data_IF_000331066503
#
_entry.id   IF_000331066503
#
_cell.length_a   1.000
_cell.length_b   1.000
_cell.length_c   1.000
_cell.angle_alpha   90.00
_cell.angle_beta   90.00
_cell.angle_gamma   90.00
#
_symmetry.space_group_name_H-M   'P 1'
#
loop_
_entity.id
_entity.type
_entity.pdbx_description
1 polymer ?
#
# COMPACT_ATOMS: atom_id res chain seq x y z
N UNK A 1 69.04 34.00 -23.80
CA UNK A 1 69.45 33.64 -22.56
C UNK A 1 68.49 33.31 -21.58
N UNK A 2 67.57 31.56 -21.75
CA UNK A 2 68.32 30.50 -20.69
C UNK A 2 67.43 30.74 -19.86
N UNK A 3 66.85 29.90 -19.48
CA UNK A 3 66.59 28.01 -19.70
C UNK A 3 65.21 27.55 -19.16
N UNK A 4 65.13 26.74 -19.99
CA UNK A 4 64.10 25.46 -20.20
C UNK A 4 64.12 24.97 -18.76
N UNK A 5 63.26 24.41 -18.18
CA UNK A 5 63.30 23.23 -17.30
C UNK A 5 61.73 22.42 -17.01
N UNK A 6 61.66 20.91 -18.06
CA UNK A 6 60.30 21.00 -17.29
C UNK A 6 59.88 19.15 -16.60
N UNK A 7 59.23 19.38 -16.62
CA UNK A 7 58.41 18.70 -15.13
C UNK A 7 57.79 17.14 -15.50
N UNK A 8 58.23 16.27 -15.59
CA UNK A 8 57.68 14.60 -15.24
C UNK A 8 56.15 14.78 -15.85
N UNK A 9 55.61 14.46 -17.06
CA UNK A 9 54.12 13.80 -16.87
C UNK A 9 54.72 12.27 -16.82
N UNK A 10 53.63 11.92 -15.93
CA UNK A 10 53.52 10.33 -15.36
C UNK A 10 52.42 9.95 -16.33
N UNK A 11 52.52 8.78 -16.89
CA UNK A 11 51.47 7.84 -17.85
C UNK A 11 50.55 7.65 -16.74
N UNK A 12 49.56 7.92 -17.01
CA UNK A 12 48.24 7.32 -16.73
C UNK A 12 47.88 5.74 -17.56
N UNK A 13 48.34 5.15 -17.11
CA UNK A 13 47.86 3.67 -17.51
C UNK A 13 46.27 3.82 -17.79
N UNK A 14 46.10 3.00 -19.14
CA UNK A 14 44.52 2.79 -19.23
C UNK A 14 43.33 1.76 -17.91
N UNK A 15 42.82 2.50 -17.26
CA UNK A 15 42.09 1.89 -16.37
C UNK A 15 41.04 0.98 -17.18
N UNK A 16 41.25 0.17 -17.11
CA UNK A 16 40.43 -1.02 -17.82
C UNK A 16 39.14 -1.58 -16.92
N UNK A 17 38.23 -0.58 -17.39
CA UNK A 17 36.79 -0.49 -16.52
C UNK A 17 36.34 -1.67 -17.47
N UNK A 18 36.69 -3.11 -17.17
CA UNK A 18 35.67 -4.49 -17.86
C UNK A 18 34.20 -4.14 -17.35
N UNK A 19 33.35 -2.66 -18.15
CA UNK A 19 32.10 -3.26 -18.60
C UNK A 19 32.01 -4.47 -19.00
N UNK A 20 31.73 -5.32 -18.54
CA UNK A 20 30.89 -6.99 -19.02
C UNK A 20 29.66 -5.93 -19.92
N UNK A 21 29.40 -6.45 -21.24
CA UNK A 21 28.47 -6.27 -21.87
C UNK A 21 27.74 -7.07 -21.14
N UNK A 22 26.48 -7.01 -20.32
CA UNK A 22 25.39 -7.60 -19.69
C UNK A 22 24.76 -8.11 -21.06
N UNK A 23 24.85 -9.10 -21.40
CA UNK A 23 24.20 -9.90 -23.06
C UNK A 23 22.63 -8.88 -22.56
N UNK A 24 22.41 -8.55 -24.09
CA UNK A 24 21.19 -8.12 -23.80
C UNK A 24 19.88 -8.99 -23.19
N UNK A 25 19.84 -10.05 -24.15
CA UNK A 25 18.81 -11.62 -24.02
C UNK A 25 18.42 -11.64 -22.20
N UNK A 26 19.65 -11.80 -21.60
CA UNK A 26 19.22 -12.09 -20.23
C UNK A 26 18.61 -11.16 -19.44
N UNK A 27 18.56 -10.02 -19.47
CA UNK A 27 17.89 -8.85 -19.12
C UNK A 27 16.28 -8.35 -19.52
N UNK A 28 16.47 -9.04 -20.76
CA UNK A 28 15.06 -9.16 -21.39
C UNK A 28 14.21 -10.88 -20.35
N UNK A 29 14.99 -11.70 -20.54
CA UNK A 29 14.20 -12.87 -19.66
C UNK A 29 13.64 -12.64 -18.29
N UNK A 30 14.53 -11.58 -17.51
CA UNK A 30 14.64 -12.08 -15.99
C UNK A 30 13.24 -10.72 -16.13
N UNK A 31 13.44 -9.55 -16.92
CA UNK A 31 12.26 -8.85 -16.52
C UNK A 31 10.81 -9.35 -17.28
N UNK A 32 10.52 -10.26 -17.86
CA UNK A 32 9.61 -11.41 -17.92
C UNK A 32 8.77 -12.06 -17.38
N UNK A 33 9.71 -12.84 -16.50
CA UNK A 33 9.50 -13.60 -15.29
C UNK A 33 8.73 -12.70 -14.01
N UNK A 34 9.51 -11.52 -14.22
CA UNK A 34 8.83 -10.24 -12.76
C UNK A 34 7.50 -9.87 -13.18
N UNK A 35 7.23 -9.27 -14.14
CA UNK A 35 5.75 -8.87 -15.12
C UNK A 35 5.08 -9.65 -14.68
N UNK A 36 5.49 -11.44 -15.14
CA UNK A 36 4.24 -12.40 -14.78
C UNK A 36 4.01 -12.62 -13.24
N UNK A 37 5.12 -12.94 -12.56
CA UNK A 37 4.67 -12.71 -11.27
C UNK A 37 4.06 -11.55 -10.52
N UNK A 38 4.09 -10.33 -11.18
CA UNK A 38 4.01 -9.06 -10.40
C UNK A 38 2.06 -9.03 -10.90
N UNK A 39 1.97 -9.52 -12.12
CA UNK A 39 0.47 -9.66 -12.77
C UNK A 39 -0.29 -10.46 -12.27
N UNK A 40 0.05 -11.75 -12.03
CA UNK A 40 -0.63 -12.91 -11.47
C UNK A 40 -0.66 -12.59 -9.91
N UNK A 41 -0.19 -12.01 -8.96
CA UNK A 41 -1.08 -11.80 -7.82
C UNK A 41 -1.86 -10.69 -7.16
N UNK A 42 -1.09 -9.61 -8.34
CA UNK A 42 -2.03 -8.27 -8.81
C UNK A 42 -3.61 -9.20 -8.99
N UNK A 43 -3.67 -9.97 -9.96
CA UNK A 43 -5.15 -10.80 -10.35
C UNK A 43 -5.51 -11.11 -9.20
N UNK A 44 -4.67 -11.82 -8.59
CA UNK A 44 -5.55 -12.88 -7.25
C UNK A 44 -5.79 -11.86 -6.31
N UNK A 45 -5.21 -11.21 -5.91
CA UNK A 45 -5.84 -9.73 -5.53
C UNK A 45 -7.24 -8.91 -5.79
N UNK A 46 -7.16 -9.08 -6.79
CA UNK A 46 -8.56 -8.42 -7.97
C UNK A 46 -9.74 -9.52 -7.67
N UNK A 47 -9.13 -10.55 -7.70
CA UNK A 47 -10.23 -11.53 -7.40
C UNK A 47 -10.74 -11.88 -6.05
N UNK A 48 -9.74 -12.17 -5.45
CA UNK A 48 -10.32 -12.04 -3.67
C UNK A 48 -10.38 -10.65 -2.77
N UNK A 49 -9.95 -10.08 -3.04
CA UNK A 49 -10.76 -8.53 -2.44
C UNK A 49 -12.23 -8.04 -2.78
N UNK A 50 -12.86 -8.39 -4.01
CA UNK A 50 -13.94 -7.91 -4.07
C UNK A 50 -14.89 -9.01 -3.26
N UNK A 51 -14.99 -10.16 -3.34
CA UNK A 51 -15.25 -11.21 -2.63
C UNK A 51 -15.19 -10.76 -0.95
N UNK A 52 -14.28 -10.72 -0.52
CA UNK A 52 -14.58 -10.02 0.83
C UNK A 52 -15.28 -9.08 0.92
N UNK A 53 -15.10 -7.83 0.34
CA UNK A 53 -15.93 -6.62 0.18
C UNK A 53 -17.32 -7.02 0.25
N UNK A 54 -17.91 -7.87 -0.87
CA UNK A 54 -18.74 -8.10 -0.92
C UNK A 54 -19.51 -9.58 -0.16
N UNK A 55 -19.07 -9.81 0.81
CA UNK A 55 -18.66 -10.92 1.71
C UNK A 55 -19.36 -10.12 3.02
N UNK A 56 -18.66 -9.06 3.10
CA UNK A 56 -18.78 -8.26 4.29
C UNK A 56 -19.73 -7.23 4.15
N UNK A 57 -20.24 -6.70 3.11
CA UNK A 57 -21.37 -5.85 2.52
C UNK A 57 -22.48 -6.09 2.98
N UNK A 58 -22.75 -7.76 2.25
CA UNK A 58 -24.04 -8.22 2.48
C UNK A 58 -24.24 -9.29 3.42
N UNK A 59 -23.56 -9.58 4.51
CA UNK A 59 -23.35 -10.48 5.21
C UNK A 59 -24.00 -9.61 6.58
N UNK A 60 -25.25 -10.01 7.25
CA UNK A 60 -25.79 -9.68 7.88
C UNK A 60 -25.30 -9.95 9.54
N UNK A 61 -24.34 -10.68 9.83
CA UNK A 61 -23.70 -11.72 10.76
C UNK A 61 -22.00 -10.25 10.56
N UNK A 62 -21.86 -9.77 9.70
CA UNK A 62 -20.29 -8.69 9.90
C UNK A 62 -20.96 -7.43 9.87
N UNK A 63 -20.55 -6.66 11.03
CA UNK A 63 -20.83 -5.26 10.81
C UNK A 63 -19.47 -4.70 10.92
N UNK A 64 -19.22 -3.81 9.84
CA UNK A 64 -17.74 -3.26 9.44
C UNK A 64 -18.21 -1.80 9.78
N UNK A 65 -17.59 -1.03 9.80
CA UNK A 65 -16.89 0.40 9.57
C UNK A 65 -17.01 0.97 8.76
N UNK A 66 -17.54 2.37 8.01
CA UNK A 66 -17.12 2.69 6.76
C UNK A 66 -15.46 2.78 5.97
N UNK A 67 -14.82 3.24 7.41
CA UNK A 67 -13.47 3.65 6.63
C UNK A 67 -12.51 2.34 6.62
N UNK A 68 -13.44 0.87 6.91
CA UNK A 68 -12.64 -0.33 6.48
C UNK A 68 -12.73 -0.73 5.13
N UNK A 69 -13.96 -0.33 4.94
CA UNK A 69 -14.58 -0.51 3.61
C UNK A 69 -13.77 0.44 2.39
N UNK A 70 -13.41 1.51 3.29
CA UNK A 70 -12.10 2.18 2.11
C UNK A 70 -10.75 2.18 2.05
N UNK A 71 -10.16 1.42 3.33
CA UNK A 71 -8.71 0.36 3.07
C UNK A 71 -9.13 -0.34 2.25
N UNK A 72 -9.84 -1.30 2.52
CA UNK A 72 -10.17 -2.66 1.29
C UNK A 72 -10.00 -2.26 -0.17
N UNK A 73 -10.67 -0.98 -0.53
CA UNK A 73 -11.36 -0.41 -1.50
C UNK A 73 -10.06 -0.02 -2.36
N UNK A 74 -9.47 0.75 -1.43
CA UNK A 74 -8.22 1.34 -1.82
C UNK A 74 -7.24 0.39 -2.16
N UNK A 75 -6.83 -0.93 -1.92
CA UNK A 75 -6.09 -2.24 -2.17
C UNK A 75 -6.27 -2.42 -3.15
N UNK A 76 -7.87 -3.12 -3.45
CA UNK A 76 -8.48 -3.26 -4.88
C UNK A 76 -8.08 -2.13 -5.99
N UNK A 77 -8.62 -0.85 -5.50
CA UNK A 77 -7.90 0.19 -6.75
C UNK A 77 -6.38 -0.11 -7.62
N UNK A 78 -5.53 -0.61 -5.99
CA UNK A 78 -4.15 -0.11 -6.26
C UNK A 78 -4.40 -1.77 -7.40
N UNK A 79 -4.77 -2.69 -7.27
CA UNK A 79 -4.45 -3.81 -7.88
C UNK A 79 -4.83 -3.76 -9.21
N UNK A 80 -6.25 -3.11 -9.42
CA UNK A 80 -6.42 -3.23 -11.08
C UNK A 80 -5.84 -1.97 -11.61
N UNK A 81 -5.17 -1.17 -10.78
CA UNK A 81 -4.35 0.10 -11.20
C UNK A 81 -2.61 -0.86 -11.78
N UNK A 82 -2.40 -1.62 -11.31
CA UNK A 82 -0.95 -2.52 -11.42
C UNK A 82 -1.59 -3.26 -13.05
N UNK A 83 -2.51 -4.19 -13.15
CA UNK A 83 -2.87 -4.66 -14.00
C UNK A 83 -3.17 -3.88 -15.89
N UNK A 84 -3.88 -2.73 -15.37
CA UNK A 84 -3.79 -1.66 -16.36
C UNK A 84 -3.10 -1.56 -17.62
N UNK A 85 -1.34 -2.26 -17.13
CA UNK A 85 -0.65 -2.73 -18.34
C UNK A 85 -0.37 -3.77 -19.34
N UNK A 86 -1.66 -4.96 -18.88
CA UNK A 86 -1.80 -6.12 -19.04
C UNK A 86 -1.77 -6.14 -20.86
N UNK A 87 -1.15 -6.54 -21.66
CA UNK A 87 -0.85 -6.68 -22.52
C UNK A 87 -0.13 -5.71 -23.50
N UNK A 88 0.34 -4.57 -22.77
CA UNK A 88 1.57 -3.70 -23.02
C UNK A 88 2.28 -3.39 -22.28
N UNK A 89 2.49 -4.54 -21.32
CA UNK A 89 4.57 -4.40 -21.09
C UNK A 89 5.82 -4.56 -21.74
N UNK A 90 5.54 -5.27 -22.76
CA UNK A 90 6.54 -5.72 -23.88
C UNK A 90 6.20 -5.04 -25.25
N UNK A 91 7.05 -4.91 -25.53
CA UNK A 91 6.95 -4.05 -27.18
C UNK A 91 6.75 -2.87 -27.74
N UNK A 92 5.92 -2.28 -28.37
CA UNK A 92 6.01 -0.99 -28.85
C UNK A 92 5.39 -0.54 -27.72
N UNK A 93 5.33 0.89 -27.12
CA UNK A 93 4.82 1.67 -26.14
C UNK A 93 3.44 1.75 -26.02
N UNK A 94 2.71 1.91 -24.75
CA UNK A 94 1.39 1.71 -24.63
C UNK A 94 1.00 2.95 -25.22
N UNK A 95 -0.63 2.99 -25.39
CA UNK A 95 -1.40 3.86 -25.29
C UNK A 95 -1.40 5.08 -24.31
N UNK A 96 -0.84 5.93 -24.56
CA UNK A 96 -0.70 7.54 -24.13
C UNK A 96 -2.14 7.67 -22.77
N UNK A 97 -2.77 7.43 -23.05
CA UNK A 97 -3.70 7.63 -22.07
C UNK A 97 -4.02 6.57 -21.01
N UNK A 98 -3.51 5.70 -21.40
CA UNK A 98 -3.56 3.98 -20.81
C UNK A 98 -2.51 4.22 -20.05
N UNK A 99 -1.41 4.79 -20.22
CA UNK A 99 -0.41 5.08 -19.35
C UNK A 99 0.04 6.19 -18.28
N UNK A 100 -1.42 6.74 -18.92
CA UNK A 100 -1.54 8.28 -17.67
C UNK A 100 -2.05 7.73 -16.66
N UNK A 101 -3.64 6.94 -16.99
CA UNK A 101 -4.22 6.96 -16.05
C UNK A 101 -3.95 5.91 -15.07
N UNK A 102 -2.77 4.95 -15.48
CA UNK A 102 -2.25 4.20 -14.58
C UNK A 102 -1.39 4.97 -13.53
N UNK A 103 -0.38 6.12 -14.00
CA UNK A 103 0.59 6.73 -13.19
C UNK A 103 -0.52 7.65 -12.50
N UNK A 104 -1.44 8.33 -12.65
CA UNK A 104 -2.59 8.84 -11.76
C UNK A 104 -2.69 7.83 -10.86
N UNK A 105 -2.86 6.65 -11.07
CA UNK A 105 -3.72 5.71 -9.61
C UNK A 105 -2.69 5.28 -9.03
N UNK A 106 -1.45 5.11 -9.52
CA UNK A 106 -0.17 4.28 -9.18
C UNK A 106 0.63 5.72 -7.79
N UNK A 107 0.20 6.79 -8.49
CA UNK A 107 0.69 8.29 -8.21
C UNK A 107 -0.76 8.34 -6.22
N UNK A 108 -1.96 8.76 -7.03
CA UNK A 108 -2.87 8.81 -6.23
C UNK A 108 -2.98 8.03 -4.75
N UNK A 109 -3.23 6.74 -5.23
CA UNK A 109 -3.01 5.74 -3.89
C UNK A 109 -2.03 5.44 -2.85
N UNK A 110 -0.87 6.22 -2.67
CA UNK A 110 0.09 6.40 -1.03
C UNK A 110 -0.95 7.45 -0.30
N UNK A 111 -1.62 8.06 -1.52
CA UNK A 111 -1.99 8.65 -0.45
C UNK A 111 -3.48 9.12 -0.25
N UNK A 112 -4.25 7.93 -1.39
CA UNK A 112 -5.82 7.32 -0.47
C UNK A 112 -4.94 6.17 0.76
N UNK A 113 -4.48 5.17 0.63
CA UNK A 113 -4.35 4.43 1.68
C UNK A 113 -3.47 4.63 2.64
N UNK A 114 -2.62 6.18 2.84
CA UNK A 114 -2.55 6.34 4.51
C UNK A 114 -3.21 7.42 4.55
N UNK A 115 -4.18 7.74 4.41
CA UNK A 115 -5.46 8.82 4.81
C UNK A 115 -6.22 8.32 5.24
N UNK A 116 -6.84 7.23 4.36
CA UNK A 116 -7.28 6.12 4.60
C UNK A 116 -7.33 4.72 6.42
N UNK A 117 -6.03 4.61 5.84
CA UNK A 117 -5.41 4.00 7.08
C UNK A 117 -5.46 4.52 8.59
N UNK A 118 -4.88 5.83 8.52
CA UNK A 118 -4.84 7.24 9.51
C UNK A 118 -6.45 7.44 9.78
N UNK A 119 -7.40 7.45 9.14
CA UNK A 119 -8.97 7.71 9.48
C UNK A 119 -9.36 6.32 9.74
N UNK A 120 -9.22 4.72 9.26
CA UNK A 120 -9.68 4.24 10.25
C UNK A 120 -8.84 3.55 11.66
N UNK A 121 -7.53 4.14 11.86
CA UNK A 121 -7.05 4.02 13.17
C UNK A 121 -7.60 4.81 14.12
N UNK A 122 -8.35 6.08 13.77
CA UNK A 122 -8.90 7.41 14.22
C UNK A 122 -9.98 6.86 14.79
N UNK A 123 -10.48 6.26 13.92
CA UNK A 123 -12.58 5.45 13.94
C UNK A 123 -12.01 4.65 15.00
N UNK A 124 -11.23 3.72 15.00
CA UNK A 124 -10.81 2.85 16.27
C UNK A 124 -10.57 2.96 17.58
N UNK A 125 -9.84 3.92 17.60
CA UNK A 125 -9.31 4.32 18.49
C UNK A 125 -10.42 5.47 19.29
N UNK A 126 -11.62 6.51 18.64
CA UNK A 126 -12.41 6.81 18.85
C UNK A 126 -13.39 5.78 19.40
N UNK A 127 -13.36 5.00 18.79
CA UNK A 127 -14.43 3.71 19.46
C UNK A 127 -13.86 3.32 20.56
N UNK A 128 -13.06 3.11 20.92
CA UNK A 128 -12.33 2.01 22.35
C UNK A 128 -12.94 3.01 23.06
N UNK A 129 -11.96 4.34 22.44
CA UNK A 129 -12.36 5.84 23.83
C UNK A 129 -14.10 6.15 24.24
N UNK A 130 -14.61 6.06 23.61
CA UNK A 130 -15.77 6.29 23.70
C UNK A 130 -16.67 5.36 24.47
N UNK A 131 -16.49 4.11 24.25
CA UNK A 131 -17.10 2.75 24.97
C UNK A 131 -16.20 2.71 26.03
N UNK A 132 -14.98 3.00 26.48
CA UNK A 132 -14.49 2.90 28.06
C UNK A 132 -15.13 3.93 28.70
N UNK A 133 -14.97 5.67 28.09
CA UNK A 133 -15.85 6.30 29.31
C UNK A 133 -17.43 6.82 29.02
N UNK A 134 -17.96 6.41 28.00
CA UNK A 134 -19.19 6.64 27.96
C UNK A 134 -20.40 5.58 27.17
N UNK A 135 -19.81 4.83 27.18
CA UNK A 135 -20.93 3.81 26.55
C UNK A 135 -21.49 4.35 25.31
N UNK A 136 -21.34 5.21 24.85
CA UNK A 136 -21.66 6.11 23.66
C UNK A 136 -21.20 5.47 22.15
N UNK A 137 -21.60 5.82 21.30
CA UNK A 137 -21.06 5.26 19.95
C UNK A 137 -20.74 6.75 19.38
N UNK A 138 -19.60 6.98 17.81
CA UNK A 138 -19.11 8.14 17.54
C UNK A 138 -20.33 8.60 16.89
N UNK A 139 -20.04 10.11 16.97
CA UNK A 139 -21.23 10.79 15.85
C UNK A 139 -21.13 10.23 14.35
N UNK A 140 -22.09 10.37 13.64
CA UNK A 140 -22.51 10.11 12.22
C UNK A 140 -21.44 10.99 11.30
N UNK A 141 -21.61 12.54 11.95
CA UNK A 141 -20.81 13.50 11.25
C UNK A 141 -19.02 12.92 11.35
N UNK A 142 -18.98 12.91 12.76
CA UNK A 142 -17.71 12.52 12.53
C UNK A 142 -16.74 11.52 11.63
N UNK A 143 -17.68 10.04 11.67
CA UNK A 143 -17.91 9.02 10.64
C UNK A 143 -17.94 9.66 8.82
N UNK A 144 -18.64 10.11 8.58
CA UNK A 144 -18.26 10.76 7.29
C UNK A 144 -17.34 11.76 6.99
N UNK A 145 -16.68 12.72 7.94
CA UNK A 145 -15.74 13.05 7.44
C UNK A 145 -14.43 12.14 7.64
N UNK A 146 -14.54 11.51 8.73
CA UNK A 146 -13.60 10.67 8.19
C UNK A 146 -13.42 10.04 7.02
N UNK A 147 -14.12 9.73 5.90
CA UNK A 147 -14.51 9.32 4.82
C UNK A 147 -14.03 10.34 3.99
N UNK A 148 -14.33 11.55 4.02
CA UNK A 148 -14.37 12.30 2.72
C UNK A 148 -13.10 12.85 2.83
N UNK A 149 -12.22 13.08 3.93
CA UNK A 149 -10.85 13.63 3.80
C UNK A 149 -10.02 12.62 3.12
N UNK A 150 -9.55 11.23 3.13
CA UNK A 150 -8.56 10.62 1.98
C UNK A 150 -9.31 10.75 0.70
N UNK A 151 -10.46 10.71 0.36
CA UNK A 151 -10.88 10.90 -0.98
C UNK A 151 -10.80 12.06 -1.45
N UNK A 152 -10.81 13.11 -0.46
CA UNK A 152 -10.45 14.96 -1.16
C UNK A 152 -9.00 14.65 -1.78
N UNK A 153 -8.33 14.00 -0.53
CA UNK A 153 -6.35 13.78 -1.05
C UNK A 153 -6.04 13.19 -2.27
N UNK A 154 -6.87 11.96 -2.36
CA UNK A 154 -6.96 11.03 -3.43
C UNK A 154 -7.57 12.55 -4.59
N UNK A 155 -8.40 12.70 -4.69
CA UNK A 155 -8.70 13.31 -5.95
C UNK A 155 -7.37 14.37 -6.97
N UNK A 156 -7.34 15.31 -5.18
CA UNK A 156 -6.23 16.21 -5.19
C UNK A 156 -5.18 15.87 -6.08
N UNK A 157 -4.38 14.63 -6.07
CA UNK A 157 -3.61 14.53 -6.39
C UNK A 157 -3.60 13.53 -7.49
N UNK A 158 -5.00 13.54 -8.22
CA UNK A 158 -5.03 12.48 -9.24
C UNK A 158 -5.26 13.98 -10.29
N UNK A 159 -6.01 14.86 -10.16
CA UNK A 159 -6.06 15.90 -10.28
C UNK A 159 -4.70 16.27 -10.87
N UNK A 160 -3.83 16.92 -10.21
CA UNK A 160 -2.40 17.19 -9.82
C UNK A 160 -1.61 16.21 -10.85
N UNK A 161 -1.38 14.85 -10.67
CA UNK A 161 -0.60 14.29 -11.78
C UNK A 161 -1.21 14.14 -13.26
N UNK A 162 -2.72 14.18 -13.53
CA UNK A 162 -3.24 14.91 -14.71
C UNK A 162 -2.67 15.53 -15.63
N UNK A 163 -2.82 16.91 -14.40
CA UNK A 163 -2.12 18.47 -15.27
C UNK A 163 -0.95 18.43 -15.69
N UNK A 164 -0.01 17.87 -14.75
CA UNK A 164 1.60 17.25 -15.26
C UNK A 164 1.71 16.66 -16.20
N UNK A 165 0.77 15.25 -16.22
CA UNK A 165 1.20 14.65 -17.41
C UNK A 165 0.59 15.35 -18.64
N UNK A 166 -0.91 16.02 -18.82
CA UNK A 166 -1.10 16.80 -20.15
C UNK A 166 -0.27 17.64 -19.78
N UNK A 167 0.10 18.89 -19.14
CA UNK A 167 1.81 19.13 -19.65
C UNK A 167 2.72 19.35 -20.20
N UNK A 168 2.86 17.73 -19.75
CA UNK A 168 4.59 17.39 -19.85
C UNK A 168 4.39 15.71 -20.44
N UNK A 169 3.56 15.74 -21.70
CA UNK A 169 3.24 14.16 -21.90
C UNK A 169 4.38 13.27 -22.42
N UNK A 170 5.51 13.58 -22.60
CA UNK A 170 6.66 12.99 -22.93
C UNK A 170 7.92 12.44 -22.01
N UNK A 171 7.16 13.09 -20.71
CA UNK A 171 7.52 12.77 -19.39
C UNK A 171 6.92 11.13 -18.72
N UNK A 172 6.28 11.24 -19.26
CA UNK A 172 5.40 9.94 -18.96
C UNK A 172 6.09 8.82 -19.36
N UNK A 173 6.01 7.26 -19.27
CA UNK A 173 6.89 6.43 -19.51
C UNK A 173 7.22 5.33 -19.10
N UNK A 174 7.25 3.71 -19.94
CA UNK A 174 7.11 3.09 -19.31
C UNK A 174 8.38 2.44 -18.42
N UNK A 175 8.29 1.73 -17.16
CA UNK A 175 9.38 1.65 -16.36
C UNK A 175 10.15 0.69 -17.13
N UNK A 176 11.46 0.81 -16.73
CA UNK A 176 12.45 -0.18 -17.34
C UNK A 176 11.72 -1.41 -17.33
N UNK A 177 11.49 -1.77 -15.82
CA UNK A 177 10.98 -3.43 -15.64
C UNK A 177 9.50 -3.74 -16.55
N UNK A 178 8.63 -2.57 -17.51
CA UNK A 178 7.60 -3.15 -17.83
C UNK A 178 6.77 -3.22 -17.34
N UNK A 179 6.69 -3.26 -16.09
CA UNK A 179 4.99 -3.97 -15.12
C UNK A 179 4.41 -2.41 -15.38
N UNK A 180 4.80 -1.62 -14.75
CA UNK A 180 4.03 0.20 -14.89
C UNK A 180 3.99 1.66 -15.69
N UNK A 181 3.66 2.38 -16.02
CA UNK A 181 4.10 3.64 -16.04
C UNK A 181 4.14 4.70 -14.94
N UNK A 182 5.35 5.44 -15.19
CA UNK A 182 6.08 6.11 -14.21
C UNK A 182 6.59 7.58 -14.79
N UNK A 183 6.62 8.69 -14.14
CA UNK A 183 7.55 9.92 -14.81
C UNK A 183 8.80 9.98 -14.48
N UNK A 184 9.45 10.29 -15.35
CA UNK A 184 11.42 10.60 -15.46
C UNK A 184 11.74 11.71 -14.11
N UNK A 185 10.85 12.64 -14.13
CA UNK A 185 11.09 13.97 -13.11
C UNK A 185 10.72 12.98 -11.40
N UNK A 186 11.73 13.41 -10.26
CA UNK A 186 11.39 12.66 -9.32
C UNK A 186 9.82 13.80 -8.40
N UNK A 187 9.32 13.00 -7.82
CA UNK A 187 8.11 12.98 -7.28
C UNK A 187 8.19 14.40 -6.38
N UNK A 188 7.56 15.53 -6.41
CA UNK A 188 7.69 16.78 -5.40
C UNK A 188 7.88 16.47 -3.86
N UNK A 189 8.89 16.99 -3.24
CA UNK A 189 8.99 16.56 -1.76
C UNK A 189 8.15 16.44 -0.87
N UNK A 190 7.15 17.22 -0.95
CA UNK A 190 5.86 17.71 -0.60
C UNK A 190 4.83 16.47 -0.31
N UNK A 191 5.01 15.52 -1.17
CA UNK A 191 4.16 14.29 -1.22
C UNK A 191 4.69 13.21 -0.41
N UNK A 192 5.77 12.96 -0.75
CA UNK A 192 6.59 12.41 0.31
C UNK A 192 6.70 12.81 1.91
N UNK A 193 6.62 14.12 1.87
CA UNK A 193 6.21 14.92 3.65
C UNK A 193 5.16 14.58 4.30
N UNK A 194 3.78 14.48 2.97
CA UNK A 194 2.44 14.71 3.48
C UNK A 194 2.27 12.68 4.09
N UNK A 195 2.90 11.92 2.99
CA UNK A 195 2.57 10.03 3.15
C UNK A 195 3.36 10.15 4.55
N UNK A 196 4.48 10.52 5.10
CA UNK A 196 5.44 10.08 6.29
C UNK A 196 4.79 10.54 7.19
N UNK A 197 4.46 11.76 7.00
CA UNK A 197 3.30 12.64 8.20
C UNK A 197 1.89 11.54 9.25
N UNK A 198 1.48 10.98 7.58
CA UNK A 198 0.37 9.96 8.12
C UNK A 198 0.77 8.67 8.47
N UNK A 199 1.68 8.27 7.85
CA UNK A 199 2.37 6.95 8.64
C UNK A 199 2.80 7.68 9.88
N UNK A 200 3.36 8.19 10.42
CA UNK A 200 3.81 8.10 11.66
C UNK A 200 2.45 8.92 12.97
N UNK A 201 1.42 9.63 12.57
CA UNK A 201 -0.13 9.57 12.89
C UNK A 201 -0.44 8.10 13.22
N UNK A 202 -0.33 7.38 12.26
CA UNK A 202 -0.72 5.65 12.10
C UNK A 202 0.02 5.54 13.27
N UNK A 203 1.53 5.24 13.36
CA UNK A 203 2.18 4.58 14.58
C UNK A 203 1.71 5.15 16.15
N UNK A 204 1.63 6.47 15.77
CA UNK A 204 0.91 7.08 17.56
C UNK A 204 0.07 6.48 18.07
N UNK A 205 -1.09 6.48 16.88
CA UNK A 205 -2.23 5.90 17.54
C UNK A 205 -2.38 4.60 18.11
N UNK A 206 -1.91 3.86 17.02
CA UNK A 206 -1.15 2.30 17.20
C UNK A 206 -0.55 1.91 18.82
N UNK A 207 -0.03 2.80 19.00
CA UNK A 207 0.77 2.87 20.00
C UNK A 207 0.17 3.47 20.88
N UNK A 208 -0.98 4.48 21.22
CA UNK A 208 -2.12 4.47 22.17
C UNK A 208 -3.35 3.96 22.28
N UNK A 209 -3.38 3.11 20.74
CA UNK A 209 -4.64 2.08 20.91
C UNK A 209 -3.77 0.88 21.80
N UNK A 210 -2.67 0.37 21.64
CA UNK A 210 -2.18 -0.46 22.33
C UNK A 210 -2.17 -0.09 24.16
N UNK A 211 -1.43 1.20 24.15
CA UNK A 211 -1.36 0.98 25.67
C UNK A 211 -3.18 1.65 26.39
N UNK A 212 -3.78 1.64 25.51
CA UNK A 212 -5.43 1.87 25.83
C UNK A 212 -5.93 0.85 26.43
N UNK A 213 -5.21 -0.12 25.05
CA UNK A 213 -5.88 -1.82 25.87
C UNK A 213 -5.39 -2.44 26.75
N UNK A 214 -4.26 -2.45 26.81
CA UNK A 214 -3.61 -2.77 27.95
C UNK A 214 -3.77 -2.51 29.32
N UNK A 215 -3.84 -1.01 29.69
CA UNK A 215 -4.29 -0.06 30.72
C UNK A 215 -5.85 -0.54 31.31
N UNK A 216 -6.43 -0.68 30.63
CA UNK A 216 -8.05 -0.95 30.36
C UNK A 216 -8.16 -2.59 31.04
N UNK A 217 -7.42 -3.41 30.49
CA UNK A 217 -7.45 -4.79 30.59
C UNK A 217 -6.86 -5.26 32.23
N UNK A 218 -6.08 -3.92 32.80
CA UNK A 218 -5.63 -4.84 34.07
C UNK A 218 -6.28 -4.18 35.16
N UNK A 219 -7.44 -2.96 34.68
CA UNK A 219 -8.44 -2.52 35.46
C UNK A 219 -9.98 -3.00 35.55
N UNK A 220 -10.34 -3.97 34.85
CA UNK A 220 -11.50 -4.66 34.15
C UNK A 220 -11.37 -6.37 33.70
N UNK A 221 -10.93 -6.88 35.16
CA UNK A 221 -10.44 -8.16 34.54
C UNK A 221 -11.81 -8.87 33.73
N UNK A 222 -12.97 -8.61 33.58
CA UNK A 222 -14.57 -9.47 33.11
C UNK A 222 -14.79 -7.90 31.84
N UNK A 223 -13.93 -7.14 31.17
CA UNK A 223 -14.45 -6.70 29.77
C UNK A 223 -14.50 -7.77 28.85
N UNK A 224 -15.54 -8.01 28.95
CA UNK A 224 -15.95 -8.94 27.21
C UNK A 224 -15.80 -7.72 26.28
N UNK A 225 -14.35 -7.34 25.13
CA UNK A 225 -14.09 -6.82 24.51
C UNK A 225 -15.65 -6.26 23.47
N UNK A 226 -15.96 -5.11 23.91
CA UNK A 226 -17.50 -4.80 22.77
C UNK A 226 -17.27 -5.72 21.21
N UNK A 227 -18.36 -6.19 20.87
CA UNK A 227 -18.18 -7.63 20.22
C UNK A 227 -18.17 -7.14 18.66
N UNK A 228 -17.99 -5.43 18.62
CA UNK A 228 -17.66 -4.99 17.09
C UNK A 228 -16.01 -4.79 16.92
N UNK A 229 -15.27 -4.50 18.08
CA UNK A 229 -13.71 -4.44 17.70
C UNK A 229 -13.13 -5.63 18.15
N UNK A 230 -12.15 -6.68 17.12
CA UNK A 230 -11.68 -7.54 17.38
C UNK A 230 -9.98 -7.66 17.69
N UNK A 231 -9.40 -7.82 18.80
CA UNK A 231 -7.49 -7.07 18.76
C UNK A 231 -6.96 -7.71 18.07
N UNK A 232 -7.57 -8.82 17.59
CA UNK A 232 -7.06 -9.74 16.05
C UNK A 232 -6.46 -8.93 14.67
N UNK A 233 -7.63 -8.36 14.66
CA UNK A 233 -7.74 -7.52 13.52
C UNK A 233 -6.60 -6.14 13.64
N UNK A 234 -6.86 -5.20 14.89
CA UNK A 234 -5.94 -4.37 15.48
C UNK A 234 -4.60 -4.69 14.85
N UNK A 235 -4.07 -5.90 15.76
CA UNK A 235 -2.43 -6.61 15.87
C UNK A 235 -2.51 -6.92 14.19
N UNK A 236 -3.39 -6.99 13.53
CA UNK A 236 -3.05 -7.87 11.67
C UNK A 236 -2.41 -6.21 10.79
N UNK A 237 -3.81 -5.44 11.11
CA UNK A 237 -3.42 -3.86 10.85
C UNK A 237 -1.95 -3.00 11.08
N UNK A 238 -1.83 -3.50 12.61
CA UNK A 238 -0.05 -3.32 13.06
C UNK A 238 1.11 -3.88 11.74
N UNK A 239 0.83 -5.18 11.74
CA UNK A 239 1.62 -6.09 11.01
C UNK A 239 1.89 -5.73 9.37
N UNK A 240 0.75 -5.30 9.03
CA UNK A 240 0.53 -5.29 7.54
C UNK A 240 0.83 -3.42 7.40
N UNK A 241 1.22 -2.64 8.69
CA UNK A 241 1.78 -1.48 8.45
C UNK A 241 2.98 -1.18 8.52
N UNK A 242 3.38 -2.24 9.49
CA UNK A 242 5.28 -2.39 9.46
C UNK A 242 5.68 -2.70 8.35
N UNK A 243 5.12 -3.56 7.35
CA UNK A 243 5.16 -4.29 6.01
C UNK A 243 5.15 -3.38 4.88
N UNK A 244 4.23 -2.41 4.88
CA UNK A 244 3.75 -1.04 4.44
C UNK A 244 5.03 0.11 4.25
N UNK A 245 5.62 -0.14 5.54
CA UNK A 245 6.69 1.48 6.36
C UNK A 245 7.98 0.42 5.29
N UNK A 246 7.86 -0.82 5.44
CA UNK A 246 8.79 -1.14 4.87
C UNK A 246 9.06 -0.98 3.21
N UNK A 247 8.27 -0.84 2.86
CA UNK A 247 8.07 -0.90 1.14
C UNK A 247 9.02 0.42 0.57
N UNK A 248 7.97 1.64 1.76
CA UNK A 248 8.19 3.03 1.70
C UNK A 248 9.70 3.50 1.86
N UNK A 249 10.18 2.69 2.80
CA UNK A 249 11.75 2.83 3.03
C UNK A 249 12.48 2.51 2.17
N UNK A 250 12.61 1.04 2.09
CA UNK A 250 13.34 0.30 -0.27
C UNK A 250 13.05 1.41 -0.35
N UNK A 251 11.71 1.86 -1.34
CA UNK A 251 11.39 3.01 -2.14
C UNK A 251 12.13 4.33 -2.30
N UNK A 252 12.21 4.77 -0.68
CA UNK A 252 13.02 5.71 -0.84
C UNK A 252 14.94 5.69 -1.13
N UNK A 253 14.90 4.56 -0.35
CA UNK A 253 16.41 4.11 -0.49
C UNK A 253 17.25 3.78 -2.06
N UNK A 254 16.07 3.81 -2.95
CA UNK A 254 16.09 3.30 -4.71
C UNK A 254 16.09 4.41 -5.07
N UNK A 255 15.25 5.91 -4.00
CA UNK A 255 15.65 7.13 -5.11
C UNK A 255 16.92 8.31 -5.32
N UNK A 256 18.26 7.57 -4.29
CA UNK A 256 19.41 7.46 -4.33
C UNK A 256 20.25 6.50 -5.54
N UNK A 257 20.80 7.84 -6.07
CA UNK A 257 21.81 7.70 -7.31
C UNK A 257 22.52 6.36 -7.44
N UNK A 258 23.04 5.01 -6.21
CA UNK A 258 23.56 3.99 -5.95
C UNK A 258 22.31 2.90 -6.07
N UNK A 259 22.15 2.82 -7.19
CA UNK A 259 21.16 1.49 -7.68
C UNK A 259 21.27 -0.14 -7.83
N UNK A 260 20.78 -0.78 -6.34
CA UNK A 260 20.84 -2.09 -5.90
C UNK A 260 19.83 -2.98 -6.72
N UNK A 261 20.32 -3.75 -8.15
CA UNK A 261 19.27 -4.34 -8.81
C UNK A 261 18.53 -5.22 -7.70
N UNK A 262 18.96 -5.74 -7.10
CA UNK A 262 18.27 -6.94 -5.77
C UNK A 262 16.77 -5.31 -5.42
N UNK A 263 17.23 -4.35 -5.19
CA UNK A 263 16.20 -3.59 -4.36
C UNK A 263 15.15 -3.23 -5.50
N UNK A 264 15.40 -3.00 -6.53
CA UNK A 264 14.96 -3.09 -7.80
C UNK A 264 13.60 -3.48 -8.02
N UNK A 265 13.95 -5.57 -8.09
CA UNK A 265 13.14 -6.48 -8.22
C UNK A 265 12.16 -6.52 -7.00
N UNK A 266 13.02 -5.78 -5.38
CA UNK A 266 11.67 -6.05 -4.18
C UNK A 266 10.89 -5.07 -4.92
N UNK A 267 11.50 -3.62 -5.21
CA UNK A 267 10.32 -2.81 -5.05
C UNK A 267 9.09 -2.96 -5.64
N UNK A 268 9.47 -3.56 -7.25
CA UNK A 268 8.94 -3.66 -7.97
C UNK A 268 7.42 -4.86 -7.30
N UNK A 269 8.27 -5.97 -6.87
CA UNK A 269 6.92 -6.87 -6.35
C UNK A 269 6.20 -6.84 -5.44
N UNK A 270 6.94 -5.97 -4.43
CA UNK A 270 6.10 -5.12 -3.32
C UNK A 270 5.06 -4.10 -3.74
N UNK A 271 4.82 -3.85 -4.69
CA UNK A 271 3.63 -2.97 -4.88
C UNK A 271 2.53 -3.72 -5.07
N UNK A 272 2.56 -5.28 -6.20
CA UNK A 272 1.47 -6.13 -6.17
C UNK A 272 1.50 -7.01 -4.81
N UNK A 273 2.29 -7.04 -3.85
CA UNK A 273 2.60 -7.56 -2.86
C UNK A 273 1.56 -7.52 -1.14
N UNK A 274 1.60 -6.12 -1.56
CA UNK A 274 0.77 -5.40 -0.25
C UNK A 274 -0.62 -5.56 -0.77
N UNK A 275 -1.09 -5.11 -1.41
CA UNK A 275 -2.50 -5.67 -1.55
C UNK A 275 -2.96 -6.98 -1.49
N UNK A 276 -1.83 -8.03 -2.08
CA UNK A 276 -2.08 -9.42 -1.67
C UNK A 276 -1.80 -9.82 -0.53
N UNK A 277 -1.15 -9.02 0.64
CA UNK A 277 -1.34 -9.39 2.03
C UNK A 277 -2.26 -8.48 2.54
N UNK A 278 -3.06 -7.94 1.61
CA UNK A 278 -4.45 -7.08 2.40
C UNK A 278 -5.56 -8.37 2.50
N UNK A 279 -5.40 -9.29 1.03
CA UNK A 279 -6.37 -10.41 0.93
C UNK A 279 -5.96 -11.68 1.90
N UNK A 280 -4.83 -11.91 2.32
CA UNK A 280 -4.51 -12.77 3.82
C UNK A 280 -5.02 -11.99 4.79
N UNK A 281 -4.54 -10.78 5.41
CA UNK A 281 -4.75 -10.19 6.63
C UNK A 281 -6.43 -10.00 7.00
N UNK A 282 -7.36 -9.33 6.09
CA UNK A 282 -8.42 -9.39 6.03
C UNK A 282 -9.48 -10.54 5.53
N UNK A 283 -9.06 -11.38 4.49
CA UNK A 283 -10.15 -12.37 4.33
C UNK A 283 -9.55 -13.74 5.46
N UNK A 284 -8.43 -14.04 6.10
CA UNK A 284 -8.35 -14.38 7.31
C UNK A 284 -8.95 -14.11 8.55
N UNK A 285 -10.17 -13.22 8.38
CA UNK A 285 -10.55 -13.08 9.91
C UNK A 285 -11.42 -13.76 10.15
N UNK A 286 -11.65 -14.04 11.35
CA UNK A 286 -12.27 -14.94 12.31
C UNK A 286 -13.78 -15.08 11.47
N UNK A 287 -14.43 -13.61 11.96
CA UNK A 287 -15.96 -13.79 11.32
C UNK A 287 -16.18 -13.54 9.52
N UNK A 288 -15.42 -13.58 8.90
CA UNK A 288 -15.54 -13.97 7.38
C UNK A 288 -15.03 -15.26 7.32
N UNK A 289 -14.07 -15.84 8.16
CA UNK A 289 -14.33 -16.93 7.69
C UNK A 289 -15.29 -17.89 8.16
N UNK A 290 -15.99 -17.55 9.27
CA UNK A 290 -17.29 -18.05 9.83
C UNK A 290 -18.62 -18.01 8.67
N UNK A 291 -18.57 -17.16 8.55
CA UNK A 291 -19.64 -16.74 6.73
C UNK A 291 -19.20 -17.91 5.86
N UNK A 292 -18.09 -17.90 5.71
CA UNK A 292 -18.01 -18.81 4.43
C UNK A 292 -17.52 -19.96 4.80
N UNK A 293 -17.03 -20.81 5.72
CA UNK A 293 -17.49 -22.11 6.47
C UNK A 293 -18.44 -22.34 6.94
N UNK A 294 -20.11 -22.01 6.41
CA UNK A 294 -21.58 -21.99 6.57
C UNK A 294 -21.80 -23.23 6.84
N UNK A 295 -21.15 -23.90 6.45
CA UNK A 295 -21.24 -25.39 6.30
C UNK A 295 -20.75 -26.32 7.75
N UNK A 296 -19.84 -25.60 8.84
CA UNK A 296 -19.13 -25.83 9.83
C UNK A 296 -20.64 -25.69 10.82
N UNK A 297 -21.21 -26.67 11.21
CA UNK A 297 -22.06 -26.56 12.96
C UNK A 297 -21.84 -25.91 13.42
N UNK A 298 -22.33 -24.79 14.82
CA UNK A 298 -21.57 -24.37 15.46
C UNK A 298 -21.51 -26.17 16.83
N UNK A 299 -20.48 -26.22 17.52
CA UNK A 299 -20.74 -27.10 18.29
C UNK A 299 -21.78 -26.59 19.42
N UNK A 300 -22.62 -27.29 19.89
CA UNK A 300 -23.88 -27.38 20.99
C UNK A 300 -23.30 -26.79 22.00
N UNK A 301 -23.50 -25.60 22.58
CA UNK A 301 -22.66 -25.18 23.63
C UNK A 301 -24.04 -25.79 24.41
N UNK A 302 -23.53 -26.80 25.22
CA UNK A 302 -24.91 -27.36 26.09
C UNK A 302 -24.81 -26.13 27.42
N UNK A 303 -24.85 -25.31 27.44
CA UNK A 303 -25.40 -23.97 28.45
C UNK A 303 -26.28 -22.74 27.93
N UNK A 304 -27.96 -23.29 28.31
CA UNK A 304 -28.82 -22.83 28.14
C UNK A 304 -29.37 -23.83 29.36
N UNK A 305 -29.41 -23.17 30.36
CA UNK A 305 -30.00 -23.95 31.61
C UNK A 305 -31.97 -23.18 31.21
N UNK A 306 -33.22 -24.21 30.98
CA UNK A 306 -33.98 -23.70 31.20
C UNK A 306 -34.81 -22.89 32.31
#
# INVERSE_FOLDING_TARGET
MDSLNPGHGTPRGPVFSTKRLADPLSTSTENFRVVVAFDSISIVAIIFLPIIILTAAFSSRIVRVSTWFMVVGSMLMISVANVLLLGHQTGPLPPRALCLIQAMLMYGYPNLASFAGVSFMIQVYLSIRLALRTGSKLSKASERWLCIIPCLMFLATLVEVLVIGLLNSKKIKRDPSGAYCDFITPVPYLKVSLILFAVLVMFVLQALIILKIRRGSRSLGAFHPAEHVSIDAVVRVCVFNFASVLVIVVSFIQSFPHRIPMLDFLSILSKALVPFCAVVVFGTQRDLLHVWMFWRRPPLTSHDPL
#
